data_IF_642370294443
#
_entry.id   IF_642370294443
#
_cell.length_a   1.000
_cell.length_b   1.000
_cell.length_c   1.000
_cell.angle_alpha   90.00
_cell.angle_beta   90.00
_cell.angle_gamma   90.00
#
_symmetry.space_group_name_H-M   'P 1'
#
loop_
_entity.id
_entity.type
_entity.pdbx_description
1 polymer ?
#
# COMPACT_ATOMS: atom_id res chain seq x y z
N UNK A 1 39.84 -48.67 2.87
CA UNK A 1 39.17 -47.30 2.16
C UNK A 1 37.70 -47.29 1.67
N UNK A 2 36.81 -47.37 2.65
CA UNK A 2 35.13 -47.05 2.67
C UNK A 2 34.84 -46.36 3.53
N UNK A 3 34.81 -45.00 2.94
CA UNK A 3 34.07 -43.78 3.63
C UNK A 3 33.60 -42.84 3.06
N UNK A 4 34.09 -42.09 1.60
CA UNK A 4 33.77 -41.38 0.97
C UNK A 4 32.60 -41.48 0.10
N UNK A 5 32.11 -42.47 0.02
CA UNK A 5 31.10 -42.63 -1.12
C UNK A 5 29.61 -42.27 -0.48
N UNK A 6 29.69 -42.06 1.22
CA UNK A 6 28.44 -41.92 1.88
C UNK A 6 28.05 -40.36 2.16
N UNK A 7 29.33 -39.52 2.28
CA UNK A 7 28.63 -38.38 2.33
C UNK A 7 28.36 -37.34 1.76
N UNK A 8 28.76 -38.27 -0.05
CA UNK A 8 28.43 -37.41 -1.13
C UNK A 8 26.59 -36.85 -1.42
N UNK A 9 25.74 -38.84 -1.11
CA UNK A 9 24.48 -38.59 -1.18
C UNK A 9 23.75 -37.76 -0.48
N UNK A 10 24.39 -37.80 1.09
CA UNK A 10 23.57 -36.81 2.23
C UNK A 10 24.07 -35.29 1.95
N UNK A 11 24.69 -34.56 1.23
CA UNK A 11 24.79 -33.28 1.19
C UNK A 11 24.10 -33.35 -0.09
N UNK A 12 24.00 -34.06 -1.35
CA UNK A 12 23.03 -33.36 -2.09
C UNK A 12 21.45 -33.71 -1.71
N UNK A 13 21.05 -34.31 -0.75
CA UNK A 13 19.63 -34.01 0.14
C UNK A 13 18.97 -33.10 0.54
N UNK A 14 20.20 -32.48 1.48
CA UNK A 14 19.74 -31.22 2.12
C UNK A 14 19.88 -29.77 1.47
N UNK A 15 20.51 -29.60 0.39
CA UNK A 15 20.17 -28.42 -0.74
C UNK A 15 18.76 -28.31 -1.18
N UNK A 16 18.22 -29.32 -1.78
CA UNK A 16 16.76 -29.44 -2.16
C UNK A 16 15.86 -28.55 -1.12
N UNK A 17 15.72 -28.65 0.23
CA UNK A 17 15.01 -27.85 1.70
C UNK A 17 15.00 -26.95 1.55
N UNK A 18 15.86 -26.20 0.62
CA UNK A 18 16.10 -24.46 1.04
C UNK A 18 15.11 -23.46 0.05
N UNK A 19 14.81 -24.08 -0.64
CA UNK A 19 13.85 -23.63 -2.24
C UNK A 19 12.30 -23.63 -2.00
N UNK A 20 12.14 -23.52 -0.93
CA UNK A 20 10.77 -23.40 -0.33
C UNK A 20 10.67 -21.99 0.48
N UNK A 21 11.11 -21.13 -0.30
CA UNK A 21 10.72 -19.85 0.49
C UNK A 21 9.58 -19.46 -0.27
N UNK A 22 8.42 -19.87 0.28
CA UNK A 22 7.06 -20.06 -0.19
C UNK A 22 7.06 -18.22 -0.11
N UNK A 23 7.08 -17.37 -1.05
CA UNK A 23 6.59 -16.40 -1.04
C UNK A 23 5.10 -16.10 -1.31
N UNK A 24 4.21 -15.79 -0.15
CA UNK A 24 3.12 -15.40 0.07
C UNK A 24 2.67 -14.57 -1.23
N UNK A 25 1.69 -14.54 -1.92
CA UNK A 25 0.96 -13.76 -2.68
C UNK A 25 0.88 -12.00 -2.06
N UNK A 26 1.53 -11.36 -3.16
CA UNK A 26 1.59 -10.36 -2.44
C UNK A 26 -0.09 -10.18 -2.74
N UNK A 27 -0.95 -9.57 -1.16
CA UNK A 27 -2.01 -9.29 -0.59
C UNK A 27 -2.04 -7.51 -0.54
N UNK A 28 -2.72 -6.63 -1.80
CA UNK A 28 -3.04 -5.57 -1.60
C UNK A 28 -3.50 -5.11 0.12
N UNK A 29 -3.44 -4.15 0.36
CA UNK A 29 -3.73 -3.70 1.89
C UNK A 29 -4.87 -3.07 1.49
N UNK A 30 -6.01 -2.51 2.09
CA UNK A 30 -7.27 -2.11 2.22
C UNK A 30 -7.40 -0.45 2.55
N UNK A 31 -8.20 -0.01 2.22
CA UNK A 31 -8.20 1.69 2.21
C UNK A 31 -8.27 2.11 3.93
N UNK A 32 -9.65 0.85 4.46
CA UNK A 32 -9.65 1.42 5.83
C UNK A 32 -7.73 0.86 6.20
N UNK A 33 -7.07 0.27 6.27
CA UNK A 33 -6.00 0.34 6.65
C UNK A 33 -5.08 1.43 6.31
N UNK A 34 -4.90 2.42 4.76
CA UNK A 34 -4.38 3.37 4.38
C UNK A 34 -5.38 4.31 5.42
N UNK A 35 -6.48 4.60 5.66
CA UNK A 35 -6.78 5.39 6.39
C UNK A 35 -6.47 5.64 7.65
N UNK A 36 -6.06 4.78 8.20
CA UNK A 36 -5.38 4.42 9.80
C UNK A 36 -4.00 4.92 9.32
N UNK A 37 -3.93 4.66 8.36
CA UNK A 37 -1.81 4.43 8.37
C UNK A 37 -1.61 5.86 7.03
N UNK A 38 -2.23 6.98 7.23
CA UNK A 38 -2.17 8.22 6.65
C UNK A 38 -0.70 8.36 6.05
N UNK A 39 0.42 8.67 6.77
CA UNK A 39 1.93 9.09 6.31
C UNK A 39 2.29 8.01 5.38
N UNK A 40 2.11 6.57 5.22
CA UNK A 40 2.00 5.65 4.09
C UNK A 40 1.21 6.18 3.04
N UNK A 41 0.17 6.03 3.29
CA UNK A 41 -0.48 6.37 2.17
C UNK A 41 -0.38 7.75 1.44
N UNK A 42 0.13 8.62 2.23
CA UNK A 42 1.04 10.27 1.56
C UNK A 42 2.22 9.23 0.49
N UNK A 43 3.20 8.65 1.07
CA UNK A 43 4.23 8.24 0.48
C UNK A 43 3.81 7.17 -0.96
N UNK A 44 2.97 6.60 -0.86
CA UNK A 44 2.65 5.77 -1.44
C UNK A 44 1.73 6.21 -2.91
N UNK A 45 0.89 7.36 -2.59
CA UNK A 45 0.39 8.54 -3.24
C UNK A 45 1.69 9.17 -4.45
N UNK A 46 2.54 9.44 -3.40
CA UNK A 46 3.52 10.56 -4.03
C UNK A 46 4.93 9.87 -5.22
N UNK A 47 4.64 7.94 -5.35
CA UNK A 47 4.87 7.34 -6.00
C UNK A 47 4.42 7.01 -7.38
N UNK A 48 2.96 6.35 -6.82
CA UNK A 48 1.69 6.15 -7.74
C UNK A 48 1.41 6.92 -8.98
N UNK A 49 1.11 8.46 -8.67
CA UNK A 49 0.76 9.57 -9.32
C UNK A 49 1.61 9.38 -10.89
N UNK A 50 2.59 9.29 -10.61
CA UNK A 50 3.68 9.36 -11.98
C UNK A 50 3.43 8.46 -12.81
N UNK A 51 2.86 7.15 -11.82
CA UNK A 51 2.84 5.70 -12.93
C UNK A 51 1.53 5.22 -13.35
N UNK A 52 0.43 5.95 -12.91
CA UNK A 52 -1.03 5.55 -13.17
C UNK A 52 -1.42 5.99 -15.09
N UNK A 53 -0.54 6.97 -15.72
CA UNK A 53 -0.73 7.00 -17.16
C UNK A 53 0.07 6.35 -17.82
N UNK A 54 1.38 5.54 -17.38
CA UNK A 54 2.21 5.02 -17.83
C UNK A 54 2.41 3.45 -17.59
N UNK A 55 1.65 2.56 -17.20
CA UNK A 55 1.65 1.73 -17.33
C UNK A 55 -0.07 1.49 -17.52
N UNK A 56 -0.15 0.27 -18.96
CA UNK A 56 -1.67 -0.01 -18.81
C UNK A 56 -1.91 -1.48 -18.13
N UNK A 57 -3.18 -1.06 -17.61
CA UNK A 57 -3.37 -2.32 -16.65
C UNK A 57 -3.18 -2.26 -15.27
N UNK A 58 -2.14 -1.53 -14.81
CA UNK A 58 -1.52 -1.15 -13.56
C UNK A 58 -2.73 -1.04 -12.64
N UNK A 59 -3.65 -0.86 -12.43
CA UNK A 59 -5.28 -0.76 -11.94
C UNK A 59 -5.56 -1.71 -11.42
N UNK A 60 -5.54 -2.94 -12.04
CA UNK A 60 -5.94 -4.29 -11.73
C UNK A 60 -4.77 -5.08 -11.44
N UNK A 61 -3.44 -4.71 -10.96
CA UNK A 61 -2.44 -5.41 -10.10
C UNK A 61 -2.32 -4.99 -8.98
N UNK A 62 -2.26 -6.03 -7.87
CA UNK A 62 -2.09 -5.96 -6.44
C UNK A 62 -1.48 -4.44 -6.37
N UNK A 63 -0.22 -4.18 -6.89
CA UNK A 63 -0.02 -2.21 -6.53
C UNK A 63 -0.52 -1.81 -7.00
N UNK A 64 -1.36 -1.70 -8.38
CA UNK A 64 -2.73 -0.89 -8.89
C UNK A 64 -4.02 -0.61 -7.61
N UNK A 65 -3.67 -1.99 -7.29
CA UNK A 65 -5.15 -1.60 -5.66
C UNK A 65 -4.71 -0.80 -4.78
N UNK A 66 -3.25 -1.25 -4.31
CA UNK A 66 -3.01 -0.68 -3.17
C UNK A 66 -2.72 0.84 -3.65
N UNK A 67 -2.24 1.43 -4.88
CA UNK A 67 -1.86 2.60 -5.14
C UNK A 67 -3.32 3.37 -5.31
N UNK A 68 -4.59 2.62 -5.62
CA UNK A 68 -5.75 3.29 -5.49
C UNK A 68 -5.99 3.41 -4.42
N UNK A 69 -5.95 2.31 -3.00
CA UNK A 69 -6.79 2.13 -1.74
C UNK A 69 -5.90 3.48 -1.29
N UNK A 70 -4.80 4.16 -1.46
CA UNK A 70 -4.11 4.98 -1.07
C UNK A 70 -3.88 6.38 -1.34
N UNK A 71 -4.89 6.28 -2.46
CA UNK A 71 -5.57 7.96 -2.50
C UNK A 71 -6.38 7.98 -1.96
N UNK A 72 -7.24 6.92 -2.54
CA UNK A 72 -8.30 7.18 -1.85
C UNK A 72 -8.56 7.67 -0.47
N UNK A 73 -7.68 6.81 0.73
CA UNK A 73 -7.92 7.09 2.01
C UNK A 73 -7.24 8.54 1.82
N UNK A 74 -6.21 8.78 1.38
CA UNK A 74 -5.37 10.02 1.40
C UNK A 74 -6.76 11.68 1.48
N UNK A 75 -7.24 11.65 -0.20
CA UNK A 75 -8.31 12.58 -0.38
C UNK A 75 -9.30 12.61 0.75
N UNK A 76 -9.46 11.53 1.22
CA UNK A 76 -11.10 11.68 2.09
C UNK A 76 -10.22 12.11 3.23
N UNK A 77 -8.82 11.57 3.85
CA UNK A 77 -8.27 12.69 4.93
C UNK A 77 -7.98 14.11 4.68
N UNK A 78 -7.72 14.62 3.83
CA UNK A 78 -7.56 16.21 3.13
C UNK A 78 -8.79 16.69 3.02
N UNK A 79 -9.66 16.03 2.47
CA UNK A 79 -11.60 16.69 2.82
C UNK A 79 -11.42 16.67 3.77
N UNK A 80 -11.97 15.48 4.69
CA UNK A 80 -12.04 15.88 6.34
C UNK A 80 -11.50 16.85 6.88
N UNK A 81 -9.58 17.10 6.99
CA UNK A 81 -9.23 18.87 7.61
C UNK A 81 -9.73 19.70 6.77
N UNK A 82 -9.50 19.63 5.74
CA UNK A 82 -10.02 20.93 4.80
C UNK A 82 -12.20 21.59 5.76
N UNK A 83 -12.78 20.17 5.99
CA UNK A 83 -14.34 20.80 6.27
C UNK A 83 -14.31 21.00 8.14
N UNK A 84 -12.86 20.65 8.69
CA UNK A 84 -12.25 20.73 10.00
C UNK A 84 -12.30 22.45 10.16
N UNK A 85 -11.27 22.94 9.39
CA UNK A 85 -10.79 24.04 9.21
C UNK A 85 -11.72 25.21 8.65
N UNK A 86 -12.90 24.89 7.76
CA UNK A 86 -13.91 25.52 7.77
C UNK A 86 -15.46 25.52 8.72
N UNK A 87 -15.24 24.47 9.43
CA UNK A 87 -16.32 24.90 10.27
C UNK A 87 -15.37 25.64 11.67
N UNK A 88 -13.95 25.65 11.91
CA UNK A 88 -13.11 26.30 12.62
C UNK A 88 -13.16 27.71 12.27
N UNK A 89 -13.20 27.85 10.63
CA UNK A 89 -13.46 29.30 10.42
C UNK A 89 -15.09 30.12 10.40
N UNK A 90 -16.15 29.22 10.17
CA UNK A 90 -17.39 29.36 10.17
C UNK A 90 -17.52 29.92 12.16
N UNK A 91 -17.16 28.96 13.44
CA UNK A 91 -17.53 29.60 14.21
C UNK A 91 -16.62 30.93 14.92
N UNK A 92 -15.90 30.68 14.49
CA UNK A 92 -14.36 32.10 14.39
C UNK A 92 -15.52 33.39 13.89
N UNK A 93 -15.82 33.45 13.09
CA UNK A 93 -16.39 34.43 12.57
C UNK A 93 -18.14 34.49 12.68
N UNK A 94 -18.70 33.83 13.10
CA UNK A 94 -20.19 33.48 13.59
C UNK A 94 -21.13 33.54 11.85
N UNK A 95 -20.56 33.77 11.04
CA UNK A 95 -21.05 33.12 9.39
C UNK A 95 -21.32 32.23 8.91
N UNK A 96 -22.93 32.02 8.55
CA UNK A 96 -23.62 31.02 8.19
C UNK A 96 -22.44 30.31 7.17
N UNK A 97 -22.27 28.53 7.06
CA UNK A 97 -21.90 28.07 6.12
C UNK A 97 -22.47 28.08 4.56
N UNK A 98 -21.89 28.43 3.58
CA UNK A 98 -22.00 28.00 2.32
C UNK A 98 -21.22 27.14 1.63
N UNK A 99 -21.74 26.00 1.52
CA UNK A 99 -20.92 25.04 0.28
C UNK A 99 -20.66 25.43 -0.78
N UNK A 100 -19.45 25.55 -1.92
CA UNK A 100 -19.58 25.67 -2.63
C UNK A 100 -19.75 24.03 -3.50
N UNK A 101 -20.49 24.76 -4.39
CA UNK A 101 -21.43 23.82 -5.39
C UNK A 101 -20.32 23.37 -6.59
#
# INVERSE_FOLDING_TARGET
MKNTKQILKHLLLLTIASIAACSKPYEPKTIKYYAEHIAEAKLLVDKCVPQREKIVGYVNTPQGLDCNNAIEAYQNDQWDQYQKKLQESVNKFKRPFVAPK
#
